data_IF_275882667871
#
_entry.id   IF_275882667871
#
_cell.length_a   1.000
_cell.length_b   1.000
_cell.length_c   1.000
_cell.angle_alpha   90.00
_cell.angle_beta   90.00
_cell.angle_gamma   90.00
#
_symmetry.space_group_name_H-M   'P 1'
#
loop_
_entity.id
_entity.type
_entity.pdbx_description
1 polymer ?
#
# COMPACT_ATOMS: atom_id res chain seq x y z
N UNK A 1 -14.91 4.74 -39.65
CA UNK A 1 -14.66 6.25 -39.47
C UNK A 1 -15.89 6.20 -38.31
N UNK A 2 -15.47 5.68 -37.04
CA UNK A 2 -16.07 5.08 -36.08
C UNK A 2 -15.21 5.84 -34.55
N UNK A 3 -16.50 7.27 -33.95
CA UNK A 3 -16.12 8.28 -33.11
C UNK A 3 -15.01 7.93 -31.90
N UNK A 4 -14.40 8.94 -32.26
CA UNK A 4 -13.25 9.59 -31.59
C UNK A 4 -13.99 9.42 -29.97
N UNK A 5 -13.22 8.67 -29.17
CA UNK A 5 -13.29 8.57 -27.35
C UNK A 5 -13.39 10.09 -26.85
N UNK A 6 -13.99 11.14 -26.70
CA UNK A 6 -14.00 12.27 -26.14
C UNK A 6 -13.35 11.92 -24.78
N UNK A 7 -11.93 12.02 -24.60
CA UNK A 7 -11.09 11.82 -23.65
C UNK A 7 -11.47 12.85 -22.79
N UNK A 8 -12.49 12.78 -22.10
CA UNK A 8 -12.85 14.01 -21.00
C UNK A 8 -11.40 13.70 -20.17
N UNK A 9 -10.77 14.95 -19.89
CA UNK A 9 -9.73 15.47 -19.61
C UNK A 9 -9.96 15.14 -17.87
N UNK A 10 -10.01 14.44 -16.81
CA UNK A 10 -9.92 13.95 -15.68
C UNK A 10 -9.12 14.98 -15.41
N UNK A 11 -9.45 16.20 -14.94
CA UNK A 11 -7.86 17.27 -14.76
C UNK A 11 -6.81 16.69 -13.57
N UNK A 12 -5.87 16.41 -13.88
CA UNK A 12 -5.25 15.69 -13.33
C UNK A 12 -5.01 16.94 -11.76
N UNK A 13 -5.33 16.44 -10.52
CA UNK A 13 -5.46 17.40 -9.61
C UNK A 13 -3.92 16.76 -8.23
N UNK A 14 -2.89 17.50 -8.84
CA UNK A 14 -1.85 17.36 -8.65
C UNK A 14 -1.40 17.94 -7.10
N UNK A 15 -2.38 18.70 -6.62
CA UNK A 15 -2.60 19.78 -5.74
C UNK A 15 -3.32 18.42 -4.48
N UNK A 16 -3.90 17.66 -4.97
CA UNK A 16 -4.77 16.51 -3.46
C UNK A 16 -3.51 15.70 -3.62
N UNK A 17 -2.77 15.13 -4.58
CA UNK A 17 -1.94 14.07 -4.47
C UNK A 17 -0.58 14.49 -3.98
N UNK A 18 -0.35 15.72 -3.73
CA UNK A 18 0.51 16.77 -3.13
C UNK A 18 0.14 16.58 -1.29
N UNK A 19 -1.34 16.66 -1.25
CA UNK A 19 -1.59 16.71 0.08
C UNK A 19 -1.04 15.17 1.13
N UNK A 20 -1.60 13.96 -0.14
CA UNK A 20 -1.74 12.83 0.41
C UNK A 20 0.29 12.46 0.94
N UNK A 21 1.01 12.97 -0.59
CA UNK A 21 2.32 12.53 -0.23
C UNK A 21 2.57 13.85 1.24
N UNK A 22 2.30 14.54 1.74
CA UNK A 22 2.51 15.53 3.26
C UNK A 22 1.86 15.13 4.33
N UNK A 23 1.35 13.85 4.01
CA UNK A 23 0.01 13.29 5.29
C UNK A 23 1.20 11.74 5.68
N UNK A 24 1.62 12.05 4.53
CA UNK A 24 2.86 10.22 4.97
C UNK A 24 3.83 10.60 5.58
N UNK A 25 4.47 12.13 5.83
CA UNK A 25 5.34 12.36 6.43
C UNK A 25 5.46 12.31 8.01
N UNK A 26 4.74 12.00 8.43
CA UNK A 26 4.54 11.85 10.00
C UNK A 26 5.17 10.22 10.45
N UNK A 27 4.06 9.76 9.50
CA UNK A 27 4.05 8.33 9.41
C UNK A 27 5.91 7.53 9.47
N UNK A 28 6.18 8.32 8.03
CA UNK A 28 8.04 8.27 7.95
C UNK A 28 8.83 8.38 9.01
N UNK A 29 8.53 9.61 9.81
CA UNK A 29 8.97 9.86 10.91
C UNK A 29 9.05 9.42 12.62
N UNK A 30 7.96 8.55 12.37
CA UNK A 30 7.52 7.62 13.24
C UNK A 30 8.54 6.56 13.48
N UNK A 31 8.25 6.12 11.92
CA UNK A 31 9.51 4.72 11.87
C UNK A 31 10.73 5.09 12.11
N UNK A 32 11.24 6.04 11.88
CA UNK A 32 12.26 6.16 11.88
C UNK A 32 12.69 6.67 13.74
N UNK A 33 12.04 6.15 14.48
CA UNK A 33 12.72 6.45 15.70
C UNK A 33 12.13 7.42 16.55
N UNK A 34 11.93 8.68 16.06
CA UNK A 34 11.47 10.08 16.27
C UNK A 34 10.53 9.98 17.19
N UNK A 35 10.82 9.91 18.75
CA UNK A 35 9.32 9.79 19.93
C UNK A 35 8.69 11.01 20.18
N UNK A 36 8.80 12.02 19.55
CA UNK A 36 8.37 12.57 19.46
C UNK A 36 7.23 12.83 18.88
N UNK A 37 7.02 12.14 18.02
CA UNK A 37 5.51 11.68 17.22
C UNK A 37 5.10 10.73 17.61
N UNK A 38 4.47 10.61 18.71
CA UNK A 38 3.73 9.65 19.16
C UNK A 38 2.52 9.69 18.61
N UNK A 39 1.84 10.13 17.41
CA UNK A 39 0.52 10.17 16.35
C UNK A 39 1.22 9.46 14.94
N UNK A 40 2.16 8.77 14.64
CA UNK A 40 2.56 8.32 13.19
C UNK A 40 0.75 7.83 12.88
N UNK A 41 -0.17 7.44 13.56
CA UNK A 41 -1.72 6.92 12.84
C UNK A 41 -2.34 8.29 12.84
N UNK A 42 -2.11 9.33 12.71
CA UNK A 42 -2.70 10.35 12.32
C UNK A 42 -2.73 11.30 10.95
N UNK A 43 -0.98 10.78 10.99
CA UNK A 43 -0.52 10.72 9.30
C UNK A 43 -1.39 9.75 8.31
N UNK A 44 -1.59 8.73 8.76
CA UNK A 44 -2.24 7.58 8.05
C UNK A 44 -3.82 7.96 8.13
N UNK A 45 -4.73 8.29 9.08
CA UNK A 45 -5.78 8.72 9.08
C UNK A 45 -6.28 9.86 7.64
N UNK A 46 -5.27 11.00 8.02
CA UNK A 46 -5.02 12.26 7.48
C UNK A 46 -5.23 11.72 5.74
N UNK A 47 -4.27 11.17 5.47
CA UNK A 47 -4.17 10.03 4.17
C UNK A 47 -5.16 9.25 3.56
N UNK A 48 -6.15 8.56 4.86
CA UNK A 48 -6.99 7.90 4.33
C UNK A 48 -8.15 8.80 3.99
N UNK A 49 -8.85 9.85 4.83
CA UNK A 49 -8.99 10.71 4.74
C UNK A 49 -9.43 11.29 3.45
N UNK A 50 -8.20 12.13 2.70
CA UNK A 50 -8.10 12.71 1.49
C UNK A 50 -8.41 11.49 0.50
N UNK A 51 -7.95 10.28 0.58
CA UNK A 51 -7.79 9.29 -0.13
C UNK A 51 -9.44 9.36 -0.43
N UNK A 52 -10.43 9.04 0.43
CA UNK A 52 -11.44 8.93 0.59
C UNK A 52 -12.72 9.62 -0.19
N UNK A 53 -12.36 11.14 0.03
CA UNK A 53 -12.81 12.39 -0.94
C UNK A 53 -12.39 12.27 -2.32
N UNK A 54 -11.45 12.22 -2.58
CA UNK A 54 -10.99 12.00 -4.07
C UNK A 54 -11.75 10.40 -5.05
N UNK A 55 -11.44 9.40 -4.22
CA UNK A 55 -12.52 8.60 -4.67
C UNK A 55 -13.63 8.90 -4.83
N UNK A 56 -14.58 9.25 -3.51
CA UNK A 56 -16.05 9.59 -3.77
C UNK A 56 -16.21 10.84 -5.04
N UNK A 57 -15.07 11.48 -5.15
CA UNK A 57 -15.74 12.55 -6.07
C UNK A 57 -15.67 11.86 -7.38
N UNK A 58 -14.46 11.30 -7.79
CA UNK A 58 -14.85 10.29 -9.36
C UNK A 58 -15.33 9.58 -8.97
N UNK A 59 -16.14 8.56 -8.39
CA UNK A 59 -17.52 8.04 -8.42
C UNK A 59 -18.40 9.10 -8.49
N UNK A 60 -18.94 10.07 -8.02
CA UNK A 60 -20.09 10.51 -8.04
C UNK A 60 -19.69 11.49 -9.44
N UNK A 61 -18.53 11.81 -9.92
CA UNK A 61 -18.28 12.58 -11.40
C UNK A 61 -19.03 11.55 -12.51
N UNK A 62 -18.10 10.33 -12.64
CA UNK A 62 -18.46 8.95 -13.26
C UNK A 62 -20.08 8.88 -13.53
N UNK A 63 -20.81 8.59 -11.96
CA UNK A 63 -22.40 8.62 -11.81
C UNK A 63 -22.77 9.34 -12.90
N UNK A 64 -22.48 10.62 -12.90
CA UNK A 64 -22.77 12.05 -13.32
C UNK A 64 -23.04 12.03 -14.63
N UNK A 65 -21.98 10.83 -15.31
CA UNK A 65 -21.51 11.29 -16.82
C UNK A 65 -22.00 9.59 -17.00
N UNK A 66 -22.81 9.00 -16.62
CA UNK A 66 -23.46 7.39 -17.02
C UNK A 66 -22.18 6.95 -17.49
N UNK A 67 -20.77 6.89 -16.92
CA UNK A 67 -19.87 6.13 -17.05
C UNK A 67 -19.13 5.24 -16.22
N UNK A 68 -19.61 4.97 -15.31
CA UNK A 68 -19.95 4.41 -13.53
C UNK A 68 -19.66 2.47 -14.22
N UNK A 69 -18.39 2.21 -14.17
CA UNK A 69 -18.48 0.56 -14.33
C UNK A 69 -17.64 0.67 -12.71
N UNK A 70 -18.19 -0.10 -11.81
CA UNK A 70 -16.88 -0.42 -10.53
C UNK A 70 -16.11 -1.68 -11.03
N UNK A 71 -15.99 -2.56 -12.34
CA UNK A 71 -15.00 -3.12 -12.73
C UNK A 71 -13.87 -2.29 -12.88
N UNK A 72 -14.31 -1.46 -14.02
CA UNK A 72 -13.16 -0.40 -14.39
C UNK A 72 -12.27 0.20 -13.16
N UNK A 73 -12.98 0.77 -12.41
CA UNK A 73 -12.13 1.92 -11.17
C UNK A 73 -11.73 0.43 -10.06
N UNK A 74 -12.19 -0.83 -10.72
CA UNK A 74 -11.18 -1.43 -9.43
C UNK A 74 -9.82 -2.06 -10.28
N UNK A 75 -9.95 -2.06 -11.43
CA UNK A 75 -8.81 -2.55 -12.11
C UNK A 75 -7.88 -1.16 -12.43
N UNK A 76 -8.52 0.01 -12.75
CA UNK A 76 -7.22 0.55 -12.27
C UNK A 76 -6.52 1.31 -11.47
N UNK A 77 -7.15 0.71 -9.93
CA UNK A 77 -6.66 0.59 -8.98
C UNK A 77 -5.51 0.03 -8.56
N UNK A 78 -6.30 -1.54 -8.94
CA UNK A 78 -5.57 -2.74 -8.96
C UNK A 78 -3.80 -2.50 -9.78
N UNK A 79 -4.18 -2.18 -11.08
CA UNK A 79 -3.28 -2.14 -12.00
C UNK A 79 -1.92 -1.25 -11.41
N UNK A 80 -2.53 0.22 -10.25
CA UNK A 80 -1.42 0.89 -9.66
C UNK A 80 -0.99 0.56 -8.49
N UNK A 81 -1.43 -0.56 -7.10
CA UNK A 81 -1.32 -0.23 -6.61
C UNK A 81 -0.61 -1.58 -6.69
N UNK A 82 -0.77 -2.70 -6.61
CA UNK A 82 -0.74 -4.10 -7.03
C UNK A 82 1.12 -4.39 -7.49
N UNK A 83 1.05 -3.67 -8.49
CA UNK A 83 3.30 -3.56 -9.10
C UNK A 83 4.01 -3.45 -7.58
N UNK A 84 3.28 -1.87 -6.82
CA UNK A 84 4.25 -1.89 -5.54
C UNK A 84 4.34 -2.99 -4.83
N UNK A 85 3.01 -3.17 -4.34
CA UNK A 85 2.74 -4.38 -3.12
C UNK A 85 3.64 -5.57 -3.57
N UNK A 86 3.67 -6.11 -4.94
CA UNK A 86 4.50 -7.56 -5.38
C UNK A 86 5.45 -7.40 -5.54
N UNK A 87 5.91 -5.95 -5.53
CA UNK A 87 7.89 -5.60 -6.14
C UNK A 87 8.51 -5.83 -3.93
N UNK A 88 7.45 -5.10 -3.10
CA UNK A 88 7.60 -5.19 -2.07
C UNK A 88 7.78 -6.36 -0.86
N UNK A 89 7.17 -7.28 -1.44
CA UNK A 89 6.63 -8.79 -0.98
C UNK A 89 8.08 -9.47 -1.60
N UNK A 90 8.26 -9.15 -2.81
CA UNK A 90 9.66 -9.86 -3.35
C UNK A 90 10.94 -9.51 -3.02
N UNK A 91 10.80 -8.26 -2.62
CA UNK A 91 12.15 -7.80 -2.14
C UNK A 91 12.35 -8.51 -0.88
N UNK A 92 11.37 -8.05 -0.16
CA UNK A 92 11.46 -8.70 1.56
C UNK A 92 11.59 -10.09 1.74
N UNK A 93 11.36 -10.85 1.02
CA UNK A 93 11.40 -12.27 0.53
C UNK A 93 12.95 -12.63 0.43
N UNK A 94 13.66 -11.87 -0.63
CA UNK A 94 14.76 -11.76 -1.23
C UNK A 94 15.97 -11.56 0.00
N UNK A 95 15.38 -9.97 0.55
CA UNK A 95 16.26 -9.74 1.42
C UNK A 95 16.57 -10.00 2.90
N UNK A 96 15.25 -11.24 3.40
CA UNK A 96 15.27 -11.31 4.70
C UNK A 96 15.81 -12.21 5.22
N UNK A 97 16.80 -13.24 4.32
CA UNK A 97 17.59 -14.43 4.63
C UNK A 97 19.03 -13.49 4.93
N UNK A 98 19.26 -12.30 4.51
CA UNK A 98 20.70 -11.47 4.78
C UNK A 98 20.24 -11.02 5.96
N UNK A 99 19.30 -10.53 6.73
CA UNK A 99 19.26 -9.31 7.56
C UNK A 99 18.83 -10.12 8.85
N UNK A 100 17.82 -11.05 8.25
CA UNK A 100 17.58 -11.69 9.95
C UNK A 100 18.47 -12.72 10.50
N UNK A 101 18.72 -13.02 11.51
CA UNK A 101 19.33 -13.96 12.40
C UNK A 101 19.22 -15.47 12.12
N UNK A 102 19.93 -16.14 12.08
CA UNK A 102 19.26 -17.76 11.71
C UNK A 102 18.55 -18.05 12.99
N UNK A 103 17.23 -18.73 12.31
CA UNK A 103 15.86 -18.82 13.39
C UNK A 103 16.30 -19.99 14.41
N UNK A 104 16.85 -20.31 15.38
CA UNK A 104 16.67 -21.43 16.38
C UNK A 104 15.33 -22.25 16.18
N UNK A 105 14.82 -23.25 15.58
CA UNK A 105 13.73 -24.49 15.78
C UNK A 105 13.99 -25.04 16.25
N UNK A 106 13.91 -25.26 17.71
CA UNK A 106 14.48 -26.56 18.77
C UNK A 106 13.13 -27.79 18.43
N UNK A 107 13.27 -28.66 16.55
CA UNK A 107 12.25 -29.82 16.96
C UNK A 107 12.33 -30.72 18.17
N UNK A 108 11.71 -30.75 19.61
CA UNK A 108 11.97 -31.84 20.16
C UNK A 108 10.92 -32.82 19.75
N UNK A 109 11.94 -33.84 18.91
CA UNK A 109 11.04 -35.42 18.69
C UNK A 109 10.45 -35.99 20.21
N UNK A 110 9.69 -36.05 20.64
CA UNK A 110 8.98 -36.33 21.49
C UNK A 110 9.46 -37.98 21.82
N UNK A 111 10.53 -38.72 21.42
CA UNK A 111 11.08 -40.06 21.39
C UNK A 111 12.44 -40.39 21.70
N UNK A 112 13.05 -39.27 21.54
CA UNK A 112 14.76 -39.51 21.73
C UNK A 112 15.29 -38.30 22.24
N UNK A 113 16.42 -38.13 23.41
CA UNK A 113 16.54 -37.34 23.86
C UNK A 113 17.72 -36.89 23.04
N UNK A 114 17.42 -36.65 21.94
CA UNK A 114 18.53 -35.49 21.32
C UNK A 114 18.24 -34.70 20.60
N UNK A 115 18.35 -33.37 21.35
CA UNK A 115 17.27 -31.83 20.74
C UNK A 115 18.27 -31.95 18.95
N UNK A 116 17.95 -32.23 17.85
CA UNK A 116 17.98 -31.34 17.08
C UNK A 116 17.71 -30.16 16.47
N UNK A 117 19.13 -29.46 16.65
CA UNK A 117 19.25 -27.83 16.21
C UNK A 117 19.05 -27.75 14.64
N UNK A 118 18.07 -27.51 14.14
CA UNK A 118 17.95 -26.94 12.94
C UNK A 118 18.17 -25.50 12.74
N UNK A 119 19.21 -25.12 12.19
CA UNK A 119 19.11 -23.31 11.28
C UNK A 119 18.76 -23.37 9.93
N UNK A 120 17.35 -22.43 9.74
CA UNK A 120 16.67 -21.65 9.09
C UNK A 120 17.12 -20.56 9.03
#
# INVERSE_FOLDING_TARGET
MVYGVMMSNLKYRADIDGLRAVAILPVLLFHVGYNWFSGGYVGVDVFFVISGYLITSILVNDIKNNTYSILDFYERRIRRIVPALVFVIAFIIVASPFFLPPRKLFISAEGNNRNITVYI
#
